data_IF_921756084088
#
_entry.id   IF_921756084088
#
_cell.length_a   1.000
_cell.length_b   1.000
_cell.length_c   1.000
_cell.angle_alpha   90.00
_cell.angle_beta   90.00
_cell.angle_gamma   90.00
#
_symmetry.space_group_name_H-M   'P 1'
#
loop_
_entity.id
_entity.type
_entity.pdbx_description
1 polymer ?
#
# COMPACT_ATOMS: atom_id res chain seq x y z
N UNK A 1 11.89 -8.09 -23.41
CA UNK A 1 12.87 -7.97 -22.76
C UNK A 1 12.54 -9.07 -21.38
N UNK A 2 13.06 -10.39 -21.08
CA UNK A 2 12.41 -11.62 -20.31
C UNK A 2 13.48 -11.96 -19.20
N UNK A 3 12.72 -12.89 -18.25
CA UNK A 3 13.58 -12.12 -16.78
C UNK A 3 12.59 -13.60 -16.58
N UNK A 4 13.48 -14.31 -15.92
CA UNK A 4 13.26 -15.43 -14.93
C UNK A 4 13.22 -15.18 -13.44
N UNK A 5 12.37 -15.33 -12.95
CA UNK A 5 12.40 -14.38 -11.10
C UNK A 5 12.05 -15.67 -10.48
N UNK A 6 12.63 -15.93 -9.56
CA UNK A 6 13.20 -17.09 -8.43
C UNK A 6 12.07 -16.51 -6.86
N UNK A 7 11.07 -16.86 -6.74
CA UNK A 7 10.52 -16.30 -5.64
C UNK A 7 11.30 -16.15 -4.25
N UNK A 8 11.48 -14.83 -4.11
CA UNK A 8 12.31 -15.48 -2.36
C UNK A 8 11.55 -14.76 -1.41
N UNK A 9 11.25 -15.44 -0.36
CA UNK A 9 10.11 -14.86 0.59
C UNK A 9 10.51 -13.62 1.59
N UNK A 10 11.79 -13.54 1.77
CA UNK A 10 12.09 -12.04 2.38
C UNK A 10 12.03 -10.74 1.41
N UNK A 11 12.39 -10.93 -0.06
CA UNK A 11 12.29 -10.09 -1.18
C UNK A 11 10.58 -9.51 -1.01
N UNK A 12 9.72 -10.98 -1.22
CA UNK A 12 8.59 -10.43 -1.43
C UNK A 12 8.22 -9.76 -0.12
N UNK A 13 8.39 -10.45 1.28
CA UNK A 13 7.91 -9.63 2.59
C UNK A 13 7.90 -8.32 2.72
N UNK A 14 9.60 -7.77 1.98
CA UNK A 14 9.65 -6.38 1.76
C UNK A 14 9.18 -5.48 0.86
N UNK A 15 8.80 -6.68 -0.25
CA UNK A 15 7.62 -5.71 -1.23
C UNK A 15 6.35 -5.32 -0.81
N UNK A 16 5.88 -6.23 -0.15
CA UNK A 16 4.70 -6.28 0.24
C UNK A 16 4.51 -5.04 1.92
N UNK A 17 5.64 -5.16 2.72
CA UNK A 17 5.80 -3.75 3.42
C UNK A 17 5.85 -2.61 2.78
N UNK A 18 6.63 -2.38 1.99
CA UNK A 18 7.15 -1.14 0.82
C UNK A 18 5.29 -0.99 0.39
N UNK A 19 4.41 -2.08 -0.32
CA UNK A 19 3.74 -1.81 -0.65
C UNK A 19 2.51 -1.31 0.58
N UNK A 20 2.67 -1.39 1.85
CA UNK A 20 1.34 -1.21 2.72
C UNK A 20 2.05 0.55 2.55
N UNK A 21 3.48 0.85 3.35
CA UNK A 21 3.65 1.88 3.87
C UNK A 21 2.95 2.81 3.01
N UNK A 22 3.20 2.90 1.12
CA UNK A 22 3.02 3.62 0.14
C UNK A 22 1.20 3.87 0.51
N UNK A 23 0.62 3.02 1.03
CA UNK A 23 -0.71 3.01 0.91
C UNK A 23 -1.57 3.90 2.42
N UNK A 24 -0.39 3.34 3.53
CA UNK A 24 -1.59 3.56 4.25
C UNK A 24 -0.35 4.60 5.48
N UNK A 25 0.66 4.87 5.34
CA UNK A 25 2.04 5.57 6.00
C UNK A 25 1.13 7.13 6.33
N UNK A 26 1.03 7.83 5.73
CA UNK A 26 0.33 9.15 5.91
C UNK A 26 -1.27 9.14 6.47
N UNK A 27 -2.04 8.27 5.98
CA UNK A 27 -2.94 8.53 6.96
C UNK A 27 -2.73 7.89 8.36
N UNK A 28 -2.12 7.12 8.55
CA UNK A 28 -1.53 6.77 10.11
C UNK A 28 -1.40 7.99 10.77
N UNK A 29 -0.32 8.72 9.91
CA UNK A 29 0.59 9.55 10.70
C UNK A 29 -0.55 10.79 10.75
N UNK A 30 -1.40 10.75 9.96
CA UNK A 30 -2.74 12.52 10.20
C UNK A 30 -3.80 11.92 11.72
N UNK A 31 -3.82 10.92 11.41
CA UNK A 31 -4.34 10.12 12.97
C UNK A 31 -4.00 9.94 14.22
N UNK A 32 -2.85 9.76 14.24
CA UNK A 32 -2.00 9.37 15.56
C UNK A 32 -1.78 10.52 16.16
N UNK A 33 -1.78 11.81 16.42
CA UNK A 33 -2.47 12.27 17.49
C UNK A 33 -3.84 12.82 18.01
N UNK A 34 -4.62 12.92 17.22
CA UNK A 34 -6.23 13.69 17.21
C UNK A 34 -6.12 12.85 18.38
N UNK A 35 -6.52 11.67 18.92
CA UNK A 35 -7.21 11.34 19.95
C UNK A 35 -6.72 11.84 20.84
N UNK A 36 -5.31 12.33 21.07
CA UNK A 36 -4.95 13.05 22.74
C UNK A 36 -5.76 14.22 22.62
N UNK A 37 -5.74 15.17 21.53
CA UNK A 37 -6.59 16.40 21.83
C UNK A 37 -7.78 16.66 21.75
N UNK A 38 -8.74 15.28 21.32
CA UNK A 38 -10.27 14.80 21.42
C UNK A 38 -10.28 13.96 23.04
N UNK A 39 -9.42 13.50 23.79
CA UNK A 39 -9.39 13.29 25.16
C UNK A 39 -8.88 14.23 25.95
N UNK A 40 -8.16 15.12 25.60
CA UNK A 40 -7.96 16.26 26.86
C UNK A 40 -9.15 17.39 26.35
N UNK A 41 -10.29 17.63 25.59
CA UNK A 41 -11.33 18.49 25.70
C UNK A 41 -12.24 17.74 25.77
N UNK A 42 -12.69 16.24 26.08
CA UNK A 42 -13.19 15.59 26.43
C UNK A 42 -13.33 15.86 28.60
N UNK A 43 -11.59 15.90 28.88
CA UNK A 43 -11.41 16.08 30.30
C UNK A 43 -11.58 17.27 30.92
N UNK A 44 -11.19 18.15 30.05
CA UNK A 44 -12.24 19.32 30.30
C UNK A 44 -13.53 19.89 30.28
N UNK A 45 -13.74 19.97 29.10
CA UNK A 45 -15.03 19.58 28.93
C UNK A 45 -16.16 18.85 30.22
N UNK A 46 -15.78 17.64 30.67
CA UNK A 46 -16.07 17.07 31.85
C UNK A 46 -16.08 17.80 33.11
N UNK A 47 -15.21 18.44 33.46
CA UNK A 47 -14.37 18.98 34.64
C UNK A 47 -15.52 20.30 34.57
N UNK A 48 -15.57 20.64 33.76
CA UNK A 48 -16.45 22.49 33.83
C UNK A 48 -18.24 21.77 34.04
N UNK A 49 -18.24 21.02 34.35
CA UNK A 49 -19.63 20.37 34.75
C UNK A 49 -19.48 20.50 36.56
N UNK A 50 -18.85 20.12 36.80
CA UNK A 50 -18.34 19.27 38.29
C UNK A 50 -19.65 20.51 39.24
N UNK A 51 -19.66 21.75 39.07
CA UNK A 51 -20.11 22.69 40.03
C UNK A 51 -20.89 23.59 39.11
N UNK A 52 -21.51 23.29 38.07
CA UNK A 52 -22.42 24.54 37.20
C UNK A 52 -22.48 23.77 35.82
N UNK A 53 -23.41 23.45 35.48
CA UNK A 53 -23.15 23.40 33.89
C UNK A 53 -23.24 24.29 33.07
N UNK A 54 -21.94 24.24 32.37
CA UNK A 54 -21.46 25.10 31.25
C UNK A 54 -21.98 24.92 29.68
N UNK A 55 -22.29 25.94 29.19
CA UNK A 55 -22.47 25.80 27.92
C UNK A 55 -21.30 25.08 27.37
N UNK A 56 -20.21 26.40 27.57
CA UNK A 56 -18.77 25.97 26.77
C UNK A 56 -18.25 24.75 27.13
N UNK A 57 -18.57 24.04 28.59
CA UNK A 57 -18.47 22.52 28.79
C UNK A 57 -18.93 21.33 27.71
N UNK A 58 -20.30 22.00 27.63
CA UNK A 58 -21.17 20.95 26.31
C UNK A 58 -20.25 21.10 24.65
N UNK A 59 -19.83 22.06 24.36
CA UNK A 59 -19.41 22.56 23.33
C UNK A 59 -17.74 21.69 23.28
N UNK A 60 -16.82 22.05 24.17
CA UNK A 60 -16.01 21.17 24.80
C UNK A 60 -16.10 19.69 24.53
N UNK A 61 -16.99 18.80 24.98
CA UNK A 61 -17.39 17.62 24.74
C UNK A 61 -17.59 17.37 23.08
N UNK A 62 -18.95 18.00 22.23
CA UNK A 62 -18.99 17.79 21.02
C UNK A 62 -17.85 18.22 20.38
N UNK A 63 -17.32 19.11 20.31
CA UNK A 63 -15.76 19.00 19.56
C UNK A 63 -14.83 17.72 20.46
N UNK A 64 -14.48 17.46 21.02
CA UNK A 64 -13.72 16.07 21.80
C UNK A 64 -14.20 15.07 20.58
N UNK A 65 -15.87 14.82 20.91
CA UNK A 65 -16.04 13.65 20.27
C UNK A 65 -15.99 13.63 18.64
N UNK A 66 -16.39 14.83 18.13
CA UNK A 66 -16.18 15.13 16.63
C UNK A 66 -14.83 14.86 15.96
N UNK A 67 -13.71 14.96 16.75
CA UNK A 67 -12.43 14.63 16.70
C UNK A 67 -11.94 12.62 17.05
N UNK A 68 -12.82 12.36 17.89
CA UNK A 68 -12.76 11.19 18.21
C UNK A 68 -13.43 9.93 17.49
N UNK A 69 -14.36 10.16 16.67
CA UNK A 69 -15.25 9.10 15.90
C UNK A 69 -14.51 8.97 15.06
N UNK A 70 -14.16 9.90 14.29
CA UNK A 70 -13.43 9.65 12.98
C UNK A 70 -12.36 8.93 13.38
N UNK A 71 -11.28 9.37 14.32
CA UNK A 71 -9.96 8.95 14.91
C UNK A 71 -10.65 7.04 14.61
N UNK A 72 -11.66 6.87 15.84
CA UNK A 72 -11.71 5.34 16.28
C UNK A 72 -12.01 4.71 15.08
N UNK A 73 -12.78 5.24 14.13
CA UNK A 73 -13.62 4.82 12.52
C UNK A 73 -12.54 3.96 11.75
N UNK A 74 -11.57 5.37 11.46
CA UNK A 74 -10.14 5.43 10.90
C UNK A 74 -9.54 3.83 11.39
N UNK A 75 -8.82 4.56 12.54
CA UNK A 75 -7.89 3.60 13.10
C UNK A 75 -8.66 1.79 13.23
N UNK A 76 -10.07 1.82 13.43
CA UNK A 76 -10.48 0.36 13.10
C UNK A 76 -10.50 -0.12 11.82
N UNK A 77 -10.71 0.68 11.08
CA UNK A 77 -10.44 0.31 9.38
C UNK A 77 -9.34 0.31 8.98
N UNK A 78 -8.33 0.90 9.23
CA UNK A 78 -7.10 0.76 9.16
C UNK A 78 -6.31 -0.89 9.78
N UNK A 79 -6.88 -0.75 10.84
CA UNK A 79 -6.42 -1.97 11.78
C UNK A 79 -7.05 -3.28 11.05
N UNK A 80 -7.94 -3.24 10.27
CA UNK A 80 -8.89 -4.08 9.67
C UNK A 80 -8.29 -4.56 8.39
N UNK A 81 -7.85 -3.75 7.78
CA UNK A 81 -7.35 -3.35 6.59
C UNK A 81 -5.46 -4.47 7.03
N UNK A 82 -4.98 -3.92 7.65
CA UNK A 82 -3.44 -4.69 7.75
C UNK A 82 -4.04 -5.95 8.56
N UNK A 83 -5.06 -6.53 8.94
CA UNK A 83 -5.04 -7.82 9.41
C UNK A 83 -5.40 -8.60 7.85
N UNK A 84 -6.21 -7.77 7.11
CA UNK A 84 -6.33 -8.85 6.16
C UNK A 84 -5.28 -8.71 5.04
N UNK A 85 -4.28 -7.79 4.89
CA UNK A 85 -3.26 -7.64 4.12
C UNK A 85 -2.45 -8.63 4.60
N UNK A 86 -2.17 -9.06 5.66
CA UNK A 86 -0.92 -9.68 6.51
C UNK A 86 -1.31 -11.07 6.32
N UNK A 87 -3.24 -11.58 5.90
CA UNK A 87 -3.61 -12.75 5.82
C UNK A 87 -3.21 -13.33 4.33
N UNK A 88 -3.69 -12.05 3.51
CA UNK A 88 -3.43 -12.60 1.83
C UNK A 88 -1.36 -12.66 1.65
N UNK A 89 -1.00 -11.70 2.41
CA UNK A 89 0.83 -11.99 2.40
C UNK A 89 0.83 -13.20 2.60
N UNK A 90 0.53 -14.09 3.78
CA UNK A 90 0.92 -14.85 3.72
C UNK A 90 0.30 -15.98 3.02
N UNK A 91 -1.06 -16.15 2.25
CA UNK A 91 -1.65 -17.16 1.80
C UNK A 91 -0.44 -17.33 0.28
N UNK A 92 -0.19 -16.10 0.06
CA UNK A 92 0.26 -15.47 -1.50
C UNK A 92 1.85 -16.52 -1.03
N UNK A 93 2.24 -16.15 -0.17
CA UNK A 93 3.73 -17.10 0.37
C UNK A 93 3.73 -18.19 -0.27
N UNK A 94 2.41 -18.99 1.14
CA UNK A 94 2.47 -20.11 0.84
C UNK A 94 1.61 -20.62 -0.36
N UNK A 95 1.23 -20.03 -1.18
CA UNK A 95 1.26 -20.54 -2.64
C UNK A 95 2.08 -20.46 -3.99
N UNK A 96 3.02 -19.21 -3.13
CA UNK A 96 4.10 -19.36 -4.03
C UNK A 96 5.74 -20.33 -3.78
N UNK A 97 5.47 -20.96 -2.64
CA UNK A 97 6.64 -21.76 -2.02
C UNK A 97 6.60 -23.19 -2.91
N UNK A 98 5.75 -23.12 -3.67
CA UNK A 98 5.19 -24.53 -4.41
C UNK A 98 5.39 -24.27 -6.30
N UNK A 99 5.97 -22.74 -6.36
CA UNK A 99 6.25 -22.19 -7.50
C UNK A 99 7.49 -21.98 -7.86
N UNK A 100 7.91 -22.73 -8.64
CA UNK A 100 9.56 -23.14 -9.27
C UNK A 100 9.66 -22.36 -10.18
N UNK A 101 8.98 -21.17 -10.84
CA UNK A 101 9.65 -20.23 -11.61
C UNK A 101 8.54 -19.22 -12.01
N UNK A 102 8.76 -18.12 -12.10
CA UNK A 102 8.19 -17.39 -12.81
C UNK A 102 8.65 -16.40 -13.58
N UNK A 103 8.15 -15.89 -15.00
CA UNK A 103 8.61 -15.42 -15.80
C UNK A 103 7.68 -14.03 -16.23
N UNK A 104 9.34 -13.04 -16.17
CA UNK A 104 8.12 -11.55 -16.83
C UNK A 104 8.92 -11.57 -18.01
N UNK A 105 8.03 -10.85 -18.89
CA UNK A 105 8.55 -10.36 -20.42
C UNK A 105 7.76 -8.98 -20.58
N UNK A 106 8.69 -8.20 -21.38
CA UNK A 106 8.34 -6.56 -21.39
C UNK A 106 8.48 -6.63 -22.68
N UNK A 107 7.07 -6.60 -23.59
CA UNK A 107 6.90 -6.53 -24.73
C UNK A 107 6.48 -5.27 -25.52
N UNK A 108 6.55 -5.03 -26.36
CA UNK A 108 6.06 -3.61 -26.75
C UNK A 108 4.62 -3.60 -26.54
N UNK A 109 3.82 -4.71 -26.78
CA UNK A 109 2.36 -4.79 -26.40
C UNK A 109 2.14 -4.31 -25.06
N UNK A 110 2.82 -5.20 -24.25
CA UNK A 110 2.55 -5.41 -22.73
C UNK A 110 3.38 -5.95 -21.54
N UNK A 111 3.51 -6.01 -20.77
CA UNK A 111 4.00 -6.85 -19.29
C UNK A 111 3.15 -8.16 -19.85
N UNK A 112 3.83 -9.62 -19.94
CA UNK A 112 3.43 -10.92 -19.94
C UNK A 112 3.89 -11.41 -18.92
N UNK A 113 3.22 -11.85 -17.78
CA UNK A 113 3.97 -12.35 -16.74
C UNK A 113 3.14 -14.25 -16.59
N UNK A 114 4.44 -14.75 -16.59
CA UNK A 114 4.14 -15.97 -16.49
C UNK A 114 4.37 -17.30 -15.30
N UNK A 115 3.19 -18.05 -14.73
CA UNK A 115 3.20 -18.70 -13.55
C UNK A 115 2.98 -19.97 -13.97
N UNK A 116 4.18 -21.62 -14.20
CA UNK A 116 4.10 -22.47 -14.32
C UNK A 116 3.19 -22.14 -15.81
N UNK A 117 2.05 -23.16 -16.25
CA UNK A 117 1.08 -23.15 -16.76
C UNK A 117 0.29 -22.17 -17.21
N UNK A 118 0.08 -20.97 -16.65
CA UNK A 118 -0.72 -19.85 -16.63
C UNK A 118 0.01 -18.58 -16.88
N UNK A 119 -0.47 -18.34 -18.17
CA UNK A 119 0.14 -16.99 -18.87
C UNK A 119 -0.92 -15.76 -19.10
N UNK A 120 -0.50 -14.75 -18.52
CA UNK A 120 -1.71 -13.53 -18.42
C UNK A 120 -0.65 -12.19 -18.52
N UNK A 121 -1.67 -11.76 -20.38
CA UNK A 121 -0.76 -10.86 -20.72
C UNK A 121 -1.68 -9.41 -19.91
N UNK A 122 -1.08 -8.26 -19.67
CA UNK A 122 -1.42 -6.84 -19.67
C UNK A 122 -0.48 -5.68 -20.34
N UNK A 123 -2.16 -5.61 -21.06
CA UNK A 123 -1.19 -4.49 -22.38
C UNK A 123 -0.97 -2.98 -21.23
N UNK A 124 0.11 -1.95 -22.26
CA UNK A 124 0.22 -0.77 -21.61
C UNK A 124 -0.41 -0.03 -21.13
N UNK A 125 -1.56 -0.57 -22.09
CA UNK A 125 -2.85 0.93 -21.63
C UNK A 125 -3.66 0.47 -20.14
N UNK A 126 -3.45 -0.52 -19.74
CA UNK A 126 -3.77 -0.78 -18.17
C UNK A 126 -3.41 -0.45 -17.17
N UNK A 127 -2.05 -0.02 -17.48
CA UNK A 127 -0.94 0.60 -16.25
C UNK A 127 -1.37 1.99 -16.23
N UNK A 128 -2.14 2.85 -15.05
CA UNK A 128 -2.18 3.77 -15.03
C UNK A 128 -0.80 4.69 -14.57
N UNK A 129 -0.30 3.96 -13.63
CA UNK A 129 1.02 4.58 -13.15
C UNK A 129 1.88 3.54 -12.70
N UNK A 130 2.88 4.35 -12.46
CA UNK A 130 4.66 3.61 -12.15
C UNK A 130 5.36 4.59 -10.55
N UNK A 131 5.55 3.54 -9.95
CA UNK A 131 6.52 4.53 -8.45
C UNK A 131 7.42 3.75 -8.25
N UNK A 132 8.73 4.45 -8.03
CA UNK A 132 10.04 3.84 -7.76
C UNK A 132 10.15 4.27 -6.52
N UNK A 133 10.03 3.33 -5.76
CA UNK A 133 10.33 3.23 -4.36
C UNK A 133 11.84 2.13 -3.37
N UNK A 134 12.73 2.25 -2.56
CA UNK A 134 13.72 1.66 -2.45
C UNK A 134 14.08 0.65 -3.26
N UNK A 135 14.54 0.87 -4.28
CA UNK A 135 15.13 -0.08 -5.74
C UNK A 135 13.91 -0.63 -6.29
N UNK A 136 12.72 -0.69 -5.89
CA UNK A 136 11.65 -1.39 -6.31
C UNK A 136 10.63 -1.05 -7.07
N UNK A 137 10.35 -1.14 -8.38
CA UNK A 137 9.41 -0.52 -9.21
C UNK A 137 7.99 -0.96 -9.10
N UNK A 138 6.97 0.00 -8.63
CA UNK A 138 5.48 -0.81 -8.76
C UNK A 138 4.68 -0.38 -9.62
N UNK A 139 4.47 -1.01 -10.75
CA UNK A 139 3.14 -1.26 -11.32
C UNK A 139 2.06 -1.02 -11.03
N UNK A 140 1.13 -0.10 -11.11
CA UNK A 140 -0.45 0.15 -10.59
C UNK A 140 -1.32 0.04 -11.98
N UNK A 141 -1.75 -0.87 -12.15
CA UNK A 141 -3.19 -0.98 -13.01
C UNK A 141 -4.27 -0.63 -12.49
N UNK A 142 -5.53 -0.54 -13.45
CA UNK A 142 -6.68 -0.16 -13.62
C UNK A 142 -7.49 -0.34 -12.35
N UNK A 143 -7.10 -1.90 -12.27
CA UNK A 143 -7.59 -2.62 -10.77
C UNK A 143 -7.03 -2.50 -9.41
N UNK A 144 -6.17 -1.22 -9.37
CA UNK A 144 -5.43 -1.34 -8.28
C UNK A 144 -4.72 -2.59 -7.88
N UNK A 145 -4.50 -3.87 -8.74
CA UNK A 145 -3.74 -4.79 -8.62
C UNK A 145 -1.93 -4.44 -8.71
N UNK A 146 -1.45 -4.29 -7.97
CA UNK A 146 0.19 -3.92 -8.03
C UNK A 146 1.39 -4.85 -8.27
N UNK A 147 1.91 -4.66 -9.62
CA UNK A 147 3.35 -5.77 -9.83
C UNK A 147 4.37 -4.99 -9.43
N UNK A 148 5.18 -5.20 -8.15
CA UNK A 148 6.56 -5.52 -7.81
C UNK A 148 7.74 -6.02 -8.53
N UNK A 149 8.36 -5.31 -8.75
CA UNK A 149 9.95 -6.10 -9.32
C UNK A 149 11.53 -5.22 -8.57
N UNK A 150 12.05 -5.66 -7.61
CA UNK A 150 12.96 -5.34 -7.45
C UNK A 150 14.21 -5.25 -7.83
N UNK A 151 15.30 -4.85 -8.16
CA UNK A 151 16.08 -3.97 -8.48
C UNK A 151 17.42 -5.85 -8.52
N UNK A 152 17.39 -6.18 -6.70
CA UNK A 152 17.44 -7.51 -6.78
C UNK A 152 17.21 -9.01 -7.36
N UNK A 153 16.31 -8.58 -7.97
CA UNK A 153 15.73 -9.53 -8.83
C UNK A 153 15.95 -9.56 -9.96
N UNK A 154 16.77 -8.78 -10.66
CA UNK A 154 16.46 -8.60 -12.04
C UNK A 154 18.32 -8.27 -12.15
N UNK A 155 18.86 -7.94 -11.37
CA UNK A 155 20.43 -7.51 -11.43
C UNK A 155 20.03 -5.52 -12.12
N UNK A 156 20.96 -4.59 -11.21
CA UNK A 156 21.08 -3.16 -11.35
C UNK A 156 21.17 -2.64 -12.92
N UNK A 157 21.88 -3.62 -13.71
CA UNK A 157 21.31 -3.01 -15.11
C UNK A 157 20.33 -3.12 -16.03
N UNK A 158 20.15 -4.52 -15.58
CA UNK A 158 18.72 -4.89 -16.26
C UNK A 158 17.42 -4.08 -15.66
N UNK A 159 17.90 -3.64 -14.21
CA UNK A 159 16.64 -2.67 -13.38
C UNK A 159 16.91 -1.62 -14.36
N UNK A 160 17.66 -0.70 -14.34
CA UNK A 160 18.16 0.39 -14.96
C UNK A 160 17.08 0.39 -16.69
N UNK A 161 17.64 -1.06 -17.52
CA UNK A 161 16.69 -1.15 -18.90
C UNK A 161 15.28 -0.97 -18.30
N UNK A 162 14.65 -1.81 -17.60
CA UNK A 162 13.56 -2.05 -17.46
C UNK A 162 12.76 -0.24 -16.91
N UNK A 163 13.11 -0.01 -15.80
CA UNK A 163 13.29 1.61 -15.77
C UNK A 163 12.49 2.75 -17.13
N UNK A 164 13.65 2.71 -17.65
CA UNK A 164 13.77 2.96 -18.79
C UNK A 164 12.58 3.03 -20.29
N UNK A 165 12.44 1.95 -20.17
CA UNK A 165 11.37 1.38 -20.50
C UNK A 165 10.00 1.29 -20.06
N UNK A 166 9.75 1.46 -19.04
CA UNK A 166 8.18 1.62 -18.64
C UNK A 166 8.14 2.85 -18.72
N UNK A 167 9.08 3.46 -18.05
CA UNK A 167 8.94 5.37 -18.36
C UNK A 167 8.10 5.55 -19.73
N UNK A 168 8.83 5.33 -20.57
CA UNK A 168 8.80 5.23 -21.79
C UNK A 168 7.24 5.14 -22.16
N UNK A 169 6.91 3.54 -22.00
CA UNK A 169 5.71 3.29 -21.92
C UNK A 169 4.06 3.72 -21.13
N UNK A 170 5.04 4.16 -20.10
CA UNK A 170 3.52 4.49 -19.15
C UNK A 170 3.37 6.01 -19.18
N UNK A 171 3.92 6.69 -19.20
CA UNK A 171 4.46 8.35 -19.86
C UNK A 171 3.82 8.78 -21.06
N UNK A 172 4.00 8.25 -22.07
CA UNK A 172 3.41 8.48 -23.98
C UNK A 172 2.01 8.48 -23.30
N UNK A 173 0.78 7.82 -22.62
CA UNK A 173 -0.15 8.23 -21.98
C UNK A 173 -0.90 9.50 -21.70
N UNK A 174 0.42 10.01 -21.47
CA UNK A 174 -0.24 11.68 -20.77
C UNK A 174 0.61 12.85 -21.47
#
# INVERSE_FOLDING_TARGET
MKFELKFDENIYRNQMDLLRDLAWKDKIAYYKNSHFLGIILLIIGSLLFFDRPSFFGFVLIIFGLGILIPYFYYYFKIKSSYKGFEEVKTKEIEACQNIATFTWEFTEQGLISKVQDNERMLEWKEFITYLIKENNLFLITEKYEPMILGETEVGEENFKKILDFVEKRVTEKK
#
